data_IF_838892327826
#
_entry.id   IF_838892327826
#
_cell.length_a   1.000
_cell.length_b   1.000
_cell.length_c   1.000
_cell.angle_alpha   90.00
_cell.angle_beta   90.00
_cell.angle_gamma   90.00
#
_symmetry.space_group_name_H-M   'P 1'
#
loop_
_entity.id
_entity.type
_entity.pdbx_description
1 polymer ?
#
# COMPACT_ATOMS: atom_id res chain seq x y z
N UNK A 1 -5.61 33.54 21.82
CA UNK A 1 -6.66 32.84 21.04
C UNK A 1 -6.17 31.54 20.11
N UNK A 2 -5.46 30.44 20.94
CA UNK A 2 -5.36 29.43 20.50
C UNK A 2 -6.12 28.03 19.76
N UNK A 3 -5.90 28.13 18.74
CA UNK A 3 -7.13 26.86 17.82
C UNK A 3 -6.87 25.78 17.46
N UNK A 4 -7.50 25.30 18.43
CA UNK A 4 -7.89 24.05 18.80
C UNK A 4 -7.43 22.86 17.29
N UNK A 5 -6.20 22.70 16.96
CA UNK A 5 -6.07 21.59 15.59
C UNK A 5 -7.25 20.15 15.79
N UNK A 6 -7.72 19.75 15.15
CA UNK A 6 -8.57 18.78 15.38
C UNK A 6 -8.10 17.90 15.11
N UNK A 7 -7.30 16.75 15.87
CA UNK A 7 -6.41 15.26 15.69
C UNK A 7 -7.90 14.68 15.28
N UNK A 8 -7.78 14.03 13.99
CA UNK A 8 -9.09 12.92 13.73
C UNK A 8 -8.74 11.64 14.11
N UNK A 9 -9.11 11.48 15.12
CA UNK A 9 -8.95 9.82 15.67
C UNK A 9 -9.73 9.18 15.07
N UNK A 10 -8.82 8.11 14.46
CA UNK A 10 -9.51 7.29 13.06
C UNK A 10 -9.46 5.46 13.65
N UNK A 11 -10.72 5.54 13.85
CA UNK A 11 -10.92 4.03 14.16
C UNK A 11 -10.69 3.16 13.21
N UNK A 12 -9.63 1.99 14.03
CA UNK A 12 -9.90 0.74 13.44
C UNK A 12 -11.02 0.05 12.86
N UNK A 13 -11.19 -0.10 11.28
CA UNK A 13 -12.68 -0.55 11.14
C UNK A 13 -12.13 -1.99 10.78
N UNK A 14 -11.68 -3.62 11.10
CA UNK A 14 -11.60 -4.26 11.17
C UNK A 14 -13.26 -4.78 10.58
N UNK A 15 -13.62 -4.54 9.84
CA UNK A 15 -14.85 -5.34 9.20
C UNK A 15 -14.47 -6.99 9.09
N UNK A 16 -14.78 -7.43 10.32
CA UNK A 16 -14.87 -9.10 10.22
C UNK A 16 -16.12 -9.47 9.77
N UNK A 17 -16.39 -9.90 8.89
CA UNK A 17 -17.68 -10.51 8.02
C UNK A 17 -17.49 -12.07 8.26
N UNK A 18 -17.62 -12.79 9.53
CA UNK A 18 -17.99 -13.97 9.50
C UNK A 18 -19.08 -15.02 8.74
N UNK A 19 -18.53 -15.21 7.19
CA UNK A 19 -19.52 -15.40 6.68
C UNK A 19 -19.52 -17.70 7.15
N UNK A 20 -20.28 -18.26 7.67
CA UNK A 20 -20.43 -19.12 8.43
C UNK A 20 -21.73 -19.75 7.19
N UNK A 21 -21.11 -20.64 5.94
CA UNK A 21 -21.86 -21.40 5.54
C UNK A 21 -21.17 -22.92 4.66
N UNK A 22 -21.66 -24.01 5.96
CA UNK A 22 -21.43 -25.39 5.89
C UNK A 22 -22.67 -25.36 4.45
N UNK A 23 -21.73 -25.83 2.96
CA UNK A 23 -22.44 -26.63 1.80
C UNK A 23 -21.52 -27.45 1.61
N UNK A 24 -21.64 -28.61 2.33
CA UNK A 24 -21.28 -29.88 1.38
C UNK A 24 -21.19 -30.32 -0.10
N UNK A 25 -20.05 -29.73 -0.99
CA UNK A 25 -19.30 -30.26 -2.18
C UNK A 25 -18.68 -31.11 -2.17
N UNK A 26 -18.47 -32.07 -3.26
CA UNK A 26 -17.45 -33.13 -2.76
C UNK A 26 -16.41 -32.86 -3.62
N UNK A 27 -15.38 -31.41 -3.22
CA UNK A 27 -14.10 -31.30 -4.08
C UNK A 27 -13.63 -31.16 -2.25
N UNK A 28 -12.04 -31.54 -2.24
CA UNK A 28 -11.36 -31.51 -1.10
C UNK A 28 -11.45 -30.30 -0.33
N UNK A 29 -11.90 -30.21 1.51
CA UNK A 29 -11.50 -28.75 1.49
C UNK A 29 -10.42 -28.07 1.56
N UNK A 30 -10.37 -26.91 0.93
CA UNK A 30 -9.36 -25.89 0.21
C UNK A 30 -8.65 -25.68 1.70
N UNK A 31 -7.36 -26.05 1.52
CA UNK A 31 -5.78 -25.83 2.43
C UNK A 31 -6.55 -24.76 2.79
N UNK A 32 -6.34 -24.23 4.35
CA UNK A 32 -6.50 -22.88 5.12
C UNK A 32 -5.39 -22.14 5.66
N UNK A 33 -4.66 -21.56 5.96
CA UNK A 33 -3.60 -21.01 7.01
C UNK A 33 -3.50 -19.56 6.94
N UNK A 34 -3.68 -19.48 8.21
CA UNK A 34 -3.31 -17.79 8.72
C UNK A 34 -1.69 -17.25 8.21
N UNK A 35 -1.60 -16.11 7.65
CA UNK A 35 -0.67 -15.16 7.35
C UNK A 35 -0.04 -14.25 8.07
N UNK A 36 0.98 -13.33 8.32
CA UNK A 36 1.48 -12.38 8.73
C UNK A 36 2.16 -11.87 7.59
N UNK A 37 1.76 -10.77 7.38
CA UNK A 37 2.93 -9.96 6.79
C UNK A 37 3.53 -8.73 7.11
N UNK A 38 4.40 -8.56 7.12
CA UNK A 38 5.28 -7.48 7.78
C UNK A 38 6.07 -6.72 6.57
N UNK A 39 5.96 -5.09 6.85
CA UNK A 39 6.34 -4.31 6.15
C UNK A 39 7.35 -3.33 6.86
N UNK A 40 8.67 -3.55 6.67
CA UNK A 40 9.70 -2.82 7.69
C UNK A 40 10.47 -1.55 6.43
N UNK A 41 10.74 -0.34 6.68
CA UNK A 41 11.70 0.32 6.14
C UNK A 41 12.91 0.13 6.84
N UNK A 42 13.26 -0.13 5.71
CA UNK A 42 15.16 -0.42 5.94
C UNK A 42 15.96 0.31 5.76
N UNK A 43 15.18 1.34 5.54
CA UNK A 43 16.25 2.62 4.94
C UNK A 43 17.19 3.38 5.84
N UNK A 44 18.34 4.19 5.53
CA UNK A 44 19.20 4.74 6.80
C UNK A 44 18.27 5.70 7.12
N UNK A 45 18.19 6.10 8.38
CA UNK A 45 18.61 7.24 8.60
C UNK A 45 18.75 8.77 8.79
N UNK A 46 19.93 8.52 7.91
CA UNK A 46 20.85 9.88 7.50
C UNK A 46 19.67 10.22 6.04
N UNK A 47 18.80 9.49 5.22
CA UNK A 47 18.59 9.88 4.49
C UNK A 47 18.90 9.50 3.07
N UNK A 48 17.97 9.79 2.20
CA UNK A 48 18.43 9.42 1.00
C UNK A 48 18.58 10.79 0.23
N UNK A 49 19.82 10.82 -0.94
CA UNK A 49 20.13 11.92 -1.46
C UNK A 49 18.90 12.27 -2.99
N UNK A 50 18.96 13.65 -3.01
CA UNK A 50 18.09 14.49 -3.77
C UNK A 50 18.59 15.27 -4.37
N UNK A 51 18.45 16.09 -5.16
CA UNK A 51 18.89 16.81 -6.48
C UNK A 51 19.56 18.14 -5.32
N UNK A 52 20.79 18.52 -5.86
CA UNK A 52 21.65 19.06 -5.07
C UNK A 52 21.97 18.22 -3.93
N UNK A 53 22.77 18.83 -2.83
CA UNK A 53 23.47 18.04 -1.51
C UNK A 53 22.25 17.67 -0.86
N UNK A 54 21.30 17.91 -1.12
CA UNK A 54 19.78 17.54 0.40
C UNK A 54 19.70 16.42 0.42
N UNK A 55 19.28 15.99 1.61
CA UNK A 55 18.87 14.76 1.76
C UNK A 55 17.24 14.48 2.14
N UNK A 56 16.42 13.29 2.13
CA UNK A 56 15.01 13.07 2.60
C UNK A 56 15.36 11.77 3.29
N UNK A 57 14.24 11.79 4.19
CA UNK A 57 13.91 10.29 4.69
C UNK A 57 12.89 9.83 4.05
N UNK A 58 12.96 8.69 3.67
CA UNK A 58 12.08 7.65 3.11
C UNK A 58 10.81 7.47 4.02
N UNK A 59 9.80 7.12 3.43
CA UNK A 59 8.26 7.03 3.80
C UNK A 59 7.38 6.44 3.31
N UNK A 60 6.77 6.09 4.04
CA UNK A 60 5.69 4.64 3.17
C UNK A 60 4.71 5.65 3.67
N UNK A 61 3.70 5.64 2.97
CA UNK A 61 2.31 5.84 3.83
C UNK A 61 1.60 4.96 4.57
N UNK A 62 0.12 5.41 5.29
CA UNK A 62 -0.82 4.06 5.63
C UNK A 62 -1.16 3.46 3.89
N UNK A 63 -1.65 2.35 4.27
CA UNK A 63 -2.42 1.81 2.95
C UNK A 63 -3.01 0.72 3.02
N UNK A 64 -3.46 -0.02 1.82
CA UNK A 64 -4.68 -1.19 2.47
C UNK A 64 -3.87 -2.01 1.63
N UNK A 65 -4.45 -3.47 1.72
CA UNK A 65 -4.43 -4.73 1.07
C UNK A 65 -5.87 -5.40 1.03
N UNK A 66 -5.89 -6.54 -0.19
CA UNK A 66 -6.83 -7.09 0.02
C UNK A 66 -6.19 -8.86 -0.48
N UNK A 67 -7.09 -9.66 0.22
CA UNK A 67 -7.13 -11.07 -0.37
C UNK A 67 -7.93 -11.67 -0.99
N UNK A 68 -8.08 -12.10 -2.12
CA UNK A 68 -9.17 -12.70 -2.60
C UNK A 68 -8.93 -13.92 -3.86
N UNK A 69 -9.95 -14.39 -4.18
CA UNK A 69 -9.71 -15.75 -5.19
C UNK A 69 -10.37 -15.05 -6.16
N UNK A 70 -10.60 -13.45 -6.36
CA UNK A 70 -11.31 -13.32 -7.71
C UNK A 70 -10.31 -12.45 -8.09
N UNK A 71 -10.82 -12.08 -9.47
CA UNK A 71 -9.78 -11.25 -10.38
C UNK A 71 -10.01 -9.80 -9.53
N UNK A 72 -9.18 -9.11 -8.89
CA UNK A 72 -8.83 -7.54 -8.31
C UNK A 72 -7.91 -7.12 -8.68
N UNK A 73 -7.39 -5.73 -9.02
CA UNK A 73 -6.22 -4.41 -9.07
C UNK A 73 -7.07 -3.54 -8.78
N UNK A 74 -5.93 -2.99 -8.03
CA UNK A 74 -5.95 -1.43 -7.09
C UNK A 74 -6.00 -0.41 -8.97
N UNK A 75 -5.26 -0.88 -9.73
CA UNK A 75 -4.81 0.05 -10.82
C UNK A 75 -4.91 -1.04 -12.54
N UNK A 76 -4.64 -0.63 -13.40
CA UNK A 76 -4.29 -1.11 -14.76
C UNK A 76 -3.26 -0.45 -14.87
N UNK A 77 -2.10 -0.74 -15.68
CA UNK A 77 -1.16 -0.03 -16.72
C UNK A 77 -2.10 0.19 -17.93
N UNK A 78 -1.74 1.75 -18.47
CA UNK A 78 -2.15 1.94 -19.15
C UNK A 78 -3.29 2.57 -19.14
N UNK A 79 -4.15 2.25 -18.00
CA UNK A 79 -5.55 3.31 -17.74
C UNK A 79 -5.04 4.46 -16.71
N UNK A 80 -6.36 5.34 -17.10
CA UNK A 80 -6.07 6.59 -15.87
C UNK A 80 -6.11 6.22 -14.25
N UNK A 81 -6.06 6.67 -13.60
CA UNK A 81 -6.25 6.12 -12.28
C UNK A 81 -7.58 6.49 -11.99
N UNK A 82 -8.01 5.62 -11.04
CA UNK A 82 -9.81 6.12 -10.42
C UNK A 82 -9.62 7.04 -9.15
N UNK A 83 -10.19 8.15 -8.91
CA UNK A 83 -10.48 8.70 -7.79
C UNK A 83 -9.54 7.98 -6.88
N UNK A 84 -9.93 6.50 -6.54
CA UNK A 84 -9.38 6.18 -5.10
C UNK A 84 -7.84 5.58 -5.24
N UNK A 85 -7.45 5.45 -6.00
CA UNK A 85 -5.93 5.72 -6.74
C UNK A 85 -5.18 6.32 -6.28
N UNK A 86 -5.95 7.45 -6.93
CA UNK A 86 -5.50 9.13 -7.01
C UNK A 86 -5.37 9.67 -5.48
N UNK A 87 -6.31 10.00 -4.46
CA UNK A 87 -6.10 10.32 -3.14
C UNK A 87 -5.27 8.87 -2.66
N UNK A 88 -5.15 7.45 -3.06
CA UNK A 88 -3.95 6.68 -2.33
C UNK A 88 -2.31 7.00 -2.71
N UNK A 89 -2.54 7.14 -3.88
CA UNK A 89 -0.92 7.68 -4.46
C UNK A 89 -0.49 9.65 -4.18
N UNK A 90 -1.14 10.20 -3.96
CA UNK A 90 -1.03 11.36 -3.91
C UNK A 90 -1.16 11.81 -2.12
N UNK A 91 -2.06 10.99 -1.43
CA UNK A 91 -2.11 11.55 0.08
C UNK A 91 -1.85 10.76 0.58
N UNK A 92 -1.47 9.68 0.49
CA UNK A 92 -1.42 8.13 1.04
C UNK A 92 -2.64 7.75 2.15
N UNK A 93 -3.74 8.23 1.29
CA UNK A 93 -5.43 7.94 2.07
C UNK A 93 -5.79 6.81 1.22
N UNK A 94 -6.38 5.38 1.93
CA UNK A 94 -6.65 4.83 1.30
C UNK A 94 -8.55 4.63 1.53
N UNK A 95 -9.09 5.26 2.14
CA UNK A 95 -10.05 5.34 2.40
C UNK A 95 -11.19 5.14 1.38
N UNK A 96 -11.20 6.53 0.32
CA UNK A 96 -11.97 6.36 -0.68
C UNK A 96 -11.57 5.01 -1.74
N UNK A 97 -10.81 4.35 -1.84
CA UNK A 97 -10.13 3.30 -2.35
C UNK A 97 -10.67 2.11 -1.81
N UNK A 98 -10.91 1.73 -0.29
CA UNK A 98 -11.76 0.85 0.17
C UNK A 98 -12.81 0.94 0.07
N UNK A 99 -13.36 2.00 0.34
CA UNK A 99 -14.75 2.16 0.10
C UNK A 99 -15.30 1.36 -1.59
N UNK A 100 -14.71 1.87 -2.31
CA UNK A 100 -14.81 1.42 -3.76
C UNK A 100 -15.07 -0.27 -3.77
N UNK A 101 -13.59 -0.88 -3.22
CA UNK A 101 -13.75 -1.83 -3.30
C UNK A 101 -14.89 -2.66 -2.13
N UNK A 102 -15.00 -2.20 -1.05
CA UNK A 102 -16.02 -2.84 -0.20
C UNK A 102 -17.96 -2.82 -1.56
N UNK A 103 -18.49 -2.13 -1.81
CA UNK A 103 -19.18 -2.19 -2.67
C UNK A 103 -19.26 -3.46 -3.63
N UNK A 104 -17.89 -3.84 -3.96
CA UNK A 104 -17.88 -5.07 -5.63
C UNK A 104 -17.93 -6.45 -4.73
N UNK A 105 -17.55 -6.72 -3.76
CA UNK A 105 -17.15 -8.50 -3.61
C UNK A 105 -17.73 -8.84 -2.10
N UNK A 106 -18.62 -10.49 -2.75
CA UNK A 106 -18.35 -11.47 -1.46
C UNK A 106 -17.23 -11.42 -1.30
N UNK A 107 -17.08 -12.59 -0.06
CA UNK A 107 -15.85 -13.38 -0.08
C UNK A 107 -14.15 -12.55 -0.24
N UNK A 108 -14.41 -11.34 -0.14
CA UNK A 108 -13.10 -10.43 0.15
C UNK A 108 -12.88 -9.99 1.52
N UNK A 109 -11.33 -10.31 1.70
CA UNK A 109 -11.03 -9.78 3.14
C UNK A 109 -10.23 -8.89 2.27
N UNK A 110 -10.10 -8.08 3.19
CA UNK A 110 -8.90 -6.40 3.23
C UNK A 110 -9.08 -5.68 4.81
N UNK A 111 -8.40 -5.00 4.41
CA UNK A 111 -7.51 -4.26 5.52
C UNK A 111 -7.31 -3.17 5.26
N UNK A 112 -6.52 -1.87 6.29
CA UNK A 112 -5.97 -0.78 6.04
C UNK A 112 -4.45 -1.23 6.79
N UNK A 113 -3.38 -0.78 6.45
CA UNK A 113 -2.40 -1.10 7.46
C UNK A 113 -2.13 0.20 7.69
N UNK A 114 -1.78 0.83 8.68
CA UNK A 114 -1.85 2.73 8.77
C UNK A 114 -0.72 3.09 10.15
N UNK A 115 -0.71 2.03 11.49
CA UNK A 115 -0.02 2.34 12.24
C UNK A 115 0.65 1.33 12.72
N UNK A 116 2.48 2.20 12.63
CA UNK A 116 3.56 1.48 12.83
C UNK A 116 3.62 0.69 14.33
N UNK A 117 3.99 -0.53 14.14
CA UNK A 117 4.48 -1.38 15.28
C UNK A 117 4.60 0.07 16.21
N UNK A 118 4.07 -0.49 17.59
CA UNK A 118 4.91 0.35 18.72
C UNK A 118 4.80 1.65 18.86
N UNK A 119 3.34 2.53 17.67
CA UNK A 119 2.67 3.41 17.62
C UNK A 119 1.33 3.57 18.32
N UNK A 120 1.09 4.71 19.07
CA UNK A 120 -0.03 5.05 19.65
C UNK A 120 -1.67 5.48 18.53
N UNK A 121 -1.04 5.93 17.25
CA UNK A 121 -1.54 6.15 16.42
C UNK A 121 -1.02 6.09 14.94
N UNK A 122 -2.40 6.14 14.12
CA UNK A 122 -1.63 6.31 12.62
C UNK A 122 -1.10 7.06 12.26
N UNK A 123 0.27 6.71 11.07
CA UNK A 123 1.36 7.76 10.68
C UNK A 123 2.04 7.12 9.28
N UNK A 124 2.75 7.90 8.78
CA UNK A 124 3.75 6.99 7.73
C UNK A 124 4.45 5.99 8.46
N UNK A 125 5.08 5.46 7.46
CA UNK A 125 6.28 4.57 8.44
C UNK A 125 7.90 4.74 7.96
N UNK A 126 7.99 5.50 8.94
CA UNK A 126 9.13 6.29 8.64
C UNK A 126 10.66 5.37 9.40
N UNK A 127 11.66 5.25 8.38
CA UNK A 127 13.05 4.42 8.76
C UNK A 127 12.89 3.70 10.39
N UNK A 128 13.24 2.50 9.99
CA UNK A 128 13.30 1.65 11.31
C UNK A 128 12.17 0.95 11.71
N UNK A 129 10.96 1.77 11.29
CA UNK A 129 9.40 0.92 11.88
C UNK A 129 9.10 -0.07 10.85
N UNK A 130 8.09 -0.60 11.30
CA UNK A 130 7.52 -1.64 10.93
C UNK A 130 6.29 -1.80 10.78
N UNK A 131 5.20 -1.62 9.75
CA UNK A 131 3.67 -2.24 9.54
C UNK A 131 3.50 -3.66 9.32
N UNK A 132 2.90 -4.12 10.44
CA UNK A 132 1.78 -5.74 10.61
C UNK A 132 1.16 -6.00 10.75
N UNK A 133 0.09 -7.27 9.71
CA UNK A 133 -1.04 -7.48 9.81
C UNK A 133 -0.56 -9.05 9.49
N UNK A 134 -2.08 -9.39 9.60
CA UNK A 134 -2.44 -11.26 9.35
C UNK A 134 -3.65 -10.80 8.98
N UNK A 135 -4.15 -12.08 8.44
CA UNK A 135 -5.39 -12.48 7.52
C UNK A 135 -5.38 -13.79 7.41
N UNK A 136 -6.26 -15.00 7.12
CA UNK A 136 -6.72 -16.06 6.86
C UNK A 136 -7.49 -16.23 5.47
N UNK A 137 -6.50 -16.99 4.74
CA UNK A 137 -6.46 -17.24 3.49
C UNK A 137 -7.09 -18.75 3.34
N UNK A 138 -7.36 -19.02 1.79
CA UNK A 138 -7.76 -20.24 1.56
C UNK A 138 -7.04 -20.23 0.20
N UNK A 139 -6.49 -21.92 -0.26
CA UNK A 139 -5.84 -22.39 -1.31
C UNK A 139 -6.67 -21.65 -3.17
N UNK A 140 -5.71 -21.14 -3.07
CA UNK A 140 -5.91 -19.97 -4.86
C UNK A 140 -6.74 -18.63 -4.34
N UNK A 141 -6.77 -18.22 -2.60
CA UNK A 141 -6.62 -16.69 -2.69
C UNK A 141 -5.26 -15.90 -2.53
N UNK A 142 -5.12 -15.26 -3.67
CA UNK A 142 -3.92 -14.22 -3.32
C UNK A 142 -3.77 -12.60 -2.76
N UNK A 143 -2.81 -12.53 -2.56
CA UNK A 143 -2.81 -11.06 -1.94
C UNK A 143 -2.34 -10.13 -2.78
N UNK A 144 -3.04 -8.27 -2.55
CA UNK A 144 -2.32 -7.68 -3.18
C UNK A 144 -2.19 -6.16 -2.26
N UNK A 145 -1.57 -5.52 -2.14
CA UNK A 145 -1.24 -4.28 -1.66
C UNK A 145 -0.67 -3.09 -2.08
N UNK A 146 -1.35 -1.93 -1.59
CA UNK A 146 -0.53 -0.72 -2.14
C UNK A 146 -0.53 0.47 -0.96
N UNK A 147 0.75 1.26 -1.10
CA UNK A 147 0.81 2.02 -0.26
C UNK A 147 1.79 3.39 -1.23
N UNK A 148 1.18 4.63 -0.95
CA UNK A 148 2.09 5.78 -1.53
C UNK A 148 3.85 5.56 -0.92
N UNK A 149 4.60 5.97 -1.78
CA UNK A 149 6.00 6.50 -1.68
C UNK A 149 5.88 8.05 -1.47
N UNK A 150 5.75 8.49 0.33
CA UNK A 150 5.33 9.70 0.93
C UNK A 150 6.22 10.92 0.06
N UNK A 151 7.28 10.78 0.05
CA UNK A 151 8.03 11.61 -1.28
C UNK A 151 8.52 11.90 -2.73
N UNK A 152 6.66 11.83 -2.88
CA UNK A 152 6.98 11.67 -4.09
C UNK A 152 5.00 12.34 -4.19
N UNK A 153 4.79 12.92 -5.51
CA UNK A 153 3.67 13.48 -6.45
C UNK A 153 2.08 12.48 -5.67
N UNK A 154 2.85 11.29 -6.82
CA UNK A 154 1.34 10.35 -7.04
C UNK A 154 2.15 9.07 -7.11
N UNK A 155 3.56 8.70 -6.12
CA UNK A 155 4.28 7.46 -6.84
C UNK A 155 3.80 6.46 -5.71
N UNK A 156 3.87 5.01 -6.07
CA UNK A 156 3.30 4.24 -4.93
C UNK A 156 3.77 2.72 -5.46
N UNK A 157 4.31 1.84 -3.90
CA UNK A 157 4.24 0.69 -3.99
C UNK A 157 3.14 -0.04 -4.12
N UNK A 158 3.12 -1.23 -4.94
CA UNK A 158 2.03 -2.32 -5.38
C UNK A 158 2.48 -3.28 -7.10
N UNK A 159 2.47 -4.51 -6.05
CA UNK A 159 2.78 -5.63 -6.95
C UNK A 159 2.40 -5.45 -8.19
N UNK A 160 3.12 -6.00 -9.72
CA UNK A 160 2.75 -6.09 -10.97
C UNK A 160 1.14 -6.99 -10.81
N UNK A 161 1.55 -8.10 -10.18
CA UNK A 161 -0.02 -8.94 -10.06
C UNK A 161 0.27 -9.14 -8.80
N UNK A 162 -0.98 -9.79 -8.21
CA UNK A 162 -1.75 -10.49 -6.92
C UNK A 162 -0.50 -11.86 -6.78
N UNK A 163 0.00 -11.27 -5.38
CA UNK A 163 0.88 -12.43 -4.98
C UNK A 163 0.12 -13.87 -4.22
N UNK A 164 1.07 -14.83 -5.17
CA UNK A 164 0.64 -16.17 -4.46
C UNK A 164 0.45 -16.31 -3.32
N UNK A 165 -0.78 -16.86 -2.04
CA UNK A 165 -0.42 -17.49 -0.80
C UNK A 165 -0.08 -19.06 -0.43
N UNK A 166 -0.55 -19.45 -1.90
CA UNK A 166 -0.29 -20.98 -1.54
C UNK A 166 0.87 -21.36 -3.14
N UNK A 167 1.33 -23.12 -2.87
CA UNK A 167 2.55 -23.07 -4.12
C UNK A 167 2.15 -24.84 -4.22
N UNK A 168 1.50 -24.84 -5.07
CA UNK A 168 1.28 -26.78 -5.00
C UNK A 168 0.17 -27.42 -3.65
N UNK A 169 -0.59 -26.88 -3.04
CA UNK A 169 -1.32 -26.50 -1.69
C UNK A 169 -0.88 -26.42 -0.65
N UNK A 170 0.63 -25.92 -0.63
CA UNK A 170 1.52 -25.38 0.83
C UNK A 170 1.31 -24.00 0.62
N UNK A 171 1.18 -23.94 1.94
CA UNK A 171 1.07 -21.97 2.38
C UNK A 171 2.68 -21.26 2.28
N UNK A 172 2.46 -20.27 1.76
CA UNK A 172 4.15 -19.95 1.21
C UNK A 172 4.27 -18.67 2.37
N UNK A 173 5.82 -18.97 2.80
CA UNK A 173 6.37 -18.14 3.95
C UNK A 173 7.91 -17.46 2.77
N UNK A 174 7.78 -16.38 2.55
CA UNK A 174 8.96 -15.96 1.33
C UNK A 174 8.73 -14.41 1.81
N UNK A 175 10.24 -14.03 1.54
CA UNK A 175 10.04 -12.39 1.18
C UNK A 175 9.96 -12.15 0.21
N UNK A 176 8.97 -10.97 -0.09
CA UNK A 176 8.56 -10.40 -1.33
C UNK A 176 8.57 -9.10 -1.97
N UNK A 177 9.48 -8.60 -1.22
CA UNK A 177 10.40 -7.21 -1.42
C UNK A 177 10.36 -7.05 -2.95
N UNK A 178 10.94 -7.80 -3.70
CA UNK A 178 11.15 -7.91 -4.99
C UNK A 178 9.93 -7.69 -5.98
N UNK A 179 8.88 -8.46 -5.86
CA UNK A 179 7.73 -8.55 -5.90
C UNK A 179 7.06 -6.98 -6.09
N UNK A 180 7.69 -5.88 -5.10
CA UNK A 180 6.82 -4.21 -5.32
C UNK A 180 7.45 -3.43 -6.15
N UNK A 181 7.35 -3.24 -7.25
CA UNK A 181 7.19 -2.06 -8.12
C UNK A 181 6.93 -1.27 -7.72
N UNK A 182 7.59 0.27 -7.88
CA UNK A 182 7.12 1.69 -7.61
C UNK A 182 6.43 2.28 -9.38
N UNK A 183 5.20 2.66 -8.95
CA UNK A 183 4.83 3.17 -9.60
C UNK A 183 3.87 4.24 -9.94
N UNK A 184 4.21 4.99 -11.23
CA UNK A 184 3.38 6.24 -11.04
C UNK A 184 1.88 6.26 -11.69
N UNK A 185 1.05 7.14 -10.77
CA UNK A 185 -0.58 7.21 -10.86
C UNK A 185 -1.12 7.76 -12.70
N UNK A 186 -0.10 9.01 -12.66
CA UNK A 186 -0.23 9.94 -13.89
C UNK A 186 -1.32 10.72 -13.68
N UNK A 187 -1.53 11.23 -12.41
CA UNK A 187 -2.42 11.96 -11.71
C UNK A 187 -1.78 13.64 -11.91
N UNK A 188 -0.55 13.92 -11.21
CA UNK A 188 0.13 14.65 -11.12
C UNK A 188 1.45 14.92 -11.42
N UNK A 189 2.23 16.14 -12.14
CA UNK A 189 3.58 15.87 -12.30
C UNK A 189 4.55 15.89 -11.62
N UNK A 190 5.38 15.17 -11.39
CA UNK A 190 6.66 14.73 -10.74
C UNK A 190 7.17 15.94 -10.16
N UNK A 191 7.87 16.18 -9.48
CA UNK A 191 8.79 17.06 -8.55
C UNK A 191 9.66 15.96 -8.36
N UNK A 192 10.64 16.30 -7.57
CA UNK A 192 12.12 16.14 -6.94
C UNK A 192 11.75 15.66 -5.80
N UNK A 193 12.01 14.21 -5.68
CA UNK A 193 11.53 13.46 -4.59
C UNK A 193 11.87 14.23 -3.03
N UNK A 194 11.60 13.92 -2.12
CA UNK A 194 11.69 15.13 -1.21
C UNK A 194 12.14 16.27 -0.72
N UNK A 195 11.91 17.08 -2.05
CA UNK A 195 12.06 18.43 -2.40
C UNK A 195 10.79 19.20 -2.86
N UNK A 196 10.05 18.67 -3.65
CA UNK A 196 8.89 18.78 -3.85
C UNK A 196 7.37 19.74 -2.80
N UNK A 197 7.39 20.92 -3.47
CA UNK A 197 6.23 21.49 -2.69
C UNK A 197 4.97 21.28 -2.79
N UNK A 198 4.23 20.54 -3.76
CA UNK A 198 3.62 19.47 -3.91
C UNK A 198 3.36 18.16 -3.10
N UNK A 199 4.29 17.84 -2.56
CA UNK A 199 4.42 16.53 -1.85
C UNK A 199 3.11 16.19 -0.60
N UNK A 200 3.08 15.05 -0.85
CA UNK A 200 1.99 15.15 0.71
C UNK A 200 2.66 15.74 2.19
N UNK A 201 3.82 16.20 2.32
CA UNK A 201 4.41 16.00 3.41
C UNK A 201 4.68 17.89 3.40
N UNK A 202 4.39 18.01 2.44
CA UNK A 202 4.68 19.51 2.27
C UNK A 202 4.08 20.38 1.63
N UNK A 203 2.23 19.54 0.99
CA UNK A 203 1.51 20.70 0.33
C UNK A 203 0.37 20.99 1.29
N UNK A 204 -0.55 22.00 0.86
CA UNK A 204 -1.04 23.01 1.62
C UNK A 204 -2.71 22.10 1.79
N UNK A 205 -2.53 20.83 1.06
CA UNK A 205 -3.93 20.40 1.83
C UNK A 205 -4.14 19.09 0.55
N UNK A 206 -4.91 18.43 0.80
CA UNK A 206 -4.76 16.83 0.05
C UNK A 206 -4.95 17.20 -1.61
N UNK A 207 -4.69 16.39 -2.33
CA UNK A 207 -5.06 16.74 -3.78
C UNK A 207 -4.39 18.37 -4.45
N UNK A 208 -3.32 18.43 -4.36
CA UNK A 208 -2.85 20.04 -4.68
C UNK A 208 -1.50 19.90 -5.36
N UNK A 209 -1.75 19.40 -6.59
CA UNK A 209 -0.51 19.63 -7.52
C UNK A 209 -0.76 20.31 -9.19
N UNK A 210 0.12 19.73 -9.99
CA UNK A 210 -0.36 20.14 -11.33
C UNK A 210 -0.81 18.78 -11.73
N UNK A 211 -1.77 18.92 -12.27
CA UNK A 211 -2.58 17.89 -13.38
C UNK A 211 -1.50 17.24 -14.21
N UNK A 212 -1.39 15.75 -14.53
CA UNK A 212 -0.86 15.76 -16.00
C UNK A 212 -1.49 15.11 -16.71
N UNK A 213 -2.39 13.96 -16.61
CA UNK A 213 -3.60 13.86 -17.05
C UNK A 213 -3.20 12.16 -17.53
N UNK A 214 -2.22 11.95 -16.79
CA UNK A 214 -1.41 10.63 -17.44
C UNK A 214 -2.40 9.20 -17.42
N UNK A 215 -1.64 8.00 -17.39
CA UNK A 215 -2.12 7.04 -16.91
C UNK A 215 -1.09 5.65 -15.89
N UNK A 216 -2.27 5.29 -15.15
CA UNK A 216 -0.79 4.22 -14.83
C UNK A 216 -0.09 3.77 -15.17
N UNK A 217 1.05 3.86 -14.79
CA UNK A 217 2.76 3.36 -15.55
C UNK A 217 3.95 2.96 -14.84
N UNK A 218 4.98 2.19 -15.06
CA UNK A 218 6.33 2.37 -14.05
C UNK A 218 6.59 3.86 -15.29
N UNK A 219 7.55 4.60 -13.38
CA UNK A 219 8.15 5.61 -13.36
C UNK A 219 9.03 6.05 -14.45
N UNK A 220 8.95 6.53 -15.32
CA UNK A 220 9.37 7.33 -16.54
C UNK A 220 9.66 8.57 -16.60
N UNK A 221 10.50 9.49 -15.91
CA UNK A 221 10.93 10.79 -15.63
C UNK A 221 12.50 10.77 -15.55
N UNK A 222 12.77 12.02 -15.33
CA UNK A 222 14.50 12.17 -14.84
C UNK A 222 14.79 11.94 -13.46
N UNK A 223 14.32 11.66 -12.36
CA UNK A 223 14.55 11.99 -10.96
C UNK A 223 14.93 10.39 -10.86
N UNK A 224 15.73 10.27 -9.87
CA UNK A 224 16.26 9.46 -9.44
C UNK A 224 15.50 8.82 -7.96
N UNK A 225 15.02 7.59 -8.00
CA UNK A 225 14.56 6.79 -7.03
C UNK A 225 15.56 5.56 -5.89
N UNK A 226 15.07 5.09 -4.99
CA UNK A 226 15.65 3.84 -4.49
C UNK A 226 15.34 2.68 -5.10
N UNK A 227 16.27 1.54 -5.08
CA UNK A 227 15.57 0.70 -5.04
C UNK A 227 14.71 0.26 -4.64
N UNK A 228 13.42 -0.48 -4.60
CA UNK A 228 12.35 -1.06 -3.36
C UNK A 228 13.06 -1.40 -2.15
N UNK A 229 14.52 -2.78 -2.12
CA UNK A 229 15.38 -3.70 -1.63
C UNK A 229 16.25 -2.26 -0.93
N UNK A 230 16.33 -1.57 -1.13
CA UNK A 230 17.39 -0.42 -0.11
C UNK A 230 16.26 0.09 0.83
N UNK A 231 15.08 0.29 0.57
CA UNK A 231 14.26 1.22 1.56
C UNK A 231 13.41 0.33 2.04
N UNK A 232 12.78 -0.76 1.56
CA UNK A 232 11.63 -1.80 2.22
C UNK A 232 12.14 -2.90 2.20
N UNK A 233 11.58 -3.97 3.63
CA UNK A 233 11.78 -5.21 3.16
C UNK A 233 10.26 -6.04 3.44
N UNK A 234 9.93 -6.67 2.94
CA UNK A 234 8.23 -6.99 2.62
C UNK A 234 8.32 -8.71 2.94
N UNK A 235 7.86 -9.76 3.82
CA UNK A 235 7.27 -10.54 4.07
C UNK A 235 6.59 -11.27 4.69
N UNK A 236 6.12 -12.01 3.55
CA UNK A 236 5.04 -12.97 4.44
C UNK A 236 5.52 -14.25 4.88
N UNK A 237 4.50 -14.64 6.34
CA UNK A 237 4.89 -15.69 6.62
C UNK A 237 3.23 -16.72 7.20
N UNK A 238 3.39 -17.86 6.68
CA UNK A 238 2.28 -18.89 7.25
C UNK A 238 2.71 -19.66 8.94
N UNK A 239 1.29 -19.38 9.33
CA UNK A 239 1.42 -20.15 10.40
C UNK A 239 0.06 -20.75 11.00
#
# INVERSE_FOLDING_TARGET
>A
MIKQRMIAAFAVVAALVLGAQDAAHAGGKKKEARFTVRIENISSGTGLPTVGDATYPFALSPGMYVVTNKKMSFFKVGKKASSGLEAQAEDGNPETLSKSLLTKVGSLYMGVFNTPEGAEAPGPLLPGGSYEFSFTASEGMKLNLIAMFGQSNDLFYSPASAIELFKGGEPVSADITDLLMLWDAGTEVNQAPGVGDQQAPRQAGPNIGMAENGKVSTVMDSFVYPKTREVLKVTISAG
#
